data_IF_112453306312
#
_entry.id   IF_112453306312
#
_cell.length_a   1.000
_cell.length_b   1.000
_cell.length_c   1.000
_cell.angle_alpha   90.00
_cell.angle_beta   90.00
_cell.angle_gamma   90.00
#
_symmetry.space_group_name_H-M   'P 1'
#
loop_
_entity.id
_entity.type
_entity.pdbx_description
1 polymer ?
#
# COMPACT_ATOMS: atom_id res chain seq x y z
N UNK A 1 -2.65 8.27 -19.60
CA UNK A 1 -1.26 7.91 -18.86
C UNK A 1 -1.26 6.13 -19.48
N UNK A 2 -2.47 5.30 -19.36
CA UNK A 2 -2.01 4.19 -20.35
C UNK A 2 -2.13 3.95 -21.49
N UNK A 3 -2.71 4.88 -22.32
CA UNK A 3 -2.32 4.86 -24.02
C UNK A 3 -0.91 5.79 -23.80
N UNK A 4 -0.61 6.42 -22.83
CA UNK A 4 1.09 7.02 -23.28
C UNK A 4 2.17 5.81 -23.13
N UNK A 5 1.86 5.18 -21.81
CA UNK A 5 2.33 3.79 -22.05
C UNK A 5 2.64 2.87 -23.12
N UNK A 6 1.27 2.20 -23.29
CA UNK A 6 1.65 1.80 -24.72
C UNK A 6 1.68 2.27 -25.99
N UNK A 7 2.02 3.65 -26.11
CA UNK A 7 3.01 4.09 -27.24
C UNK A 7 3.87 4.20 -27.07
N UNK A 8 4.63 4.66 -26.01
CA UNK A 8 6.03 4.60 -25.64
C UNK A 8 6.99 3.47 -25.40
N UNK A 9 6.66 2.23 -24.55
CA UNK A 9 6.89 1.33 -24.50
C UNK A 9 6.16 -0.25 -25.20
N UNK A 10 5.76 -0.08 -26.26
CA UNK A 10 5.14 -1.22 -26.56
C UNK A 10 5.92 -2.71 -26.65
N UNK A 11 5.43 -3.82 -26.31
CA UNK A 11 5.87 -5.11 -26.45
C UNK A 11 6.98 -5.08 -25.42
N UNK A 12 6.94 -4.30 -24.60
CA UNK A 12 8.73 -4.26 -23.43
C UNK A 12 7.56 -4.66 -22.22
N UNK A 13 8.29 -5.41 -21.12
CA UNK A 13 7.72 -5.72 -20.13
C UNK A 13 7.81 -3.98 -18.97
N UNK A 14 6.90 -4.03 -18.54
CA UNK A 14 6.53 -2.75 -17.59
C UNK A 14 5.93 -3.21 -16.07
N UNK A 15 6.70 -2.24 -15.28
CA UNK A 15 6.63 -2.57 -14.08
C UNK A 15 5.16 -1.20 -13.64
N UNK A 16 4.59 -1.21 -12.79
CA UNK A 16 3.70 -0.24 -12.82
C UNK A 16 3.33 0.06 -11.45
N UNK A 17 3.48 1.00 -10.43
CA UNK A 17 3.26 1.31 -9.13
C UNK A 17 2.28 2.25 -8.94
N UNK A 18 1.39 2.08 -8.51
CA UNK A 18 0.31 2.89 -8.34
C UNK A 18 -0.09 3.01 -6.95
N UNK A 19 -0.36 4.70 -6.72
CA UNK A 19 -0.49 5.42 -4.94
C UNK A 19 -0.78 4.81 -4.49
N UNK A 20 -2.12 4.08 -4.69
CA UNK A 20 -2.96 3.36 -3.81
C UNK A 20 -3.64 1.85 -4.66
N UNK A 21 -4.77 1.13 -4.02
CA UNK A 21 -5.31 -0.16 -4.55
C UNK A 21 -6.27 0.37 -5.46
N UNK A 22 -7.06 1.35 -5.06
CA UNK A 22 -8.27 1.80 -6.02
C UNK A 22 -7.72 2.37 -7.35
N UNK A 23 -6.58 3.36 -6.97
CA UNK A 23 -5.76 3.26 -8.57
C UNK A 23 -4.94 2.43 -9.51
N UNK A 24 -4.82 1.51 -8.76
CA UNK A 24 -4.05 0.23 -9.15
C UNK A 24 -5.55 -0.67 -9.92
N UNK A 25 -6.41 -0.32 -9.36
CA UNK A 25 -7.89 -1.54 -9.56
C UNK A 25 -8.19 -1.06 -11.03
N UNK A 26 -8.07 0.61 -11.07
CA UNK A 26 -8.52 1.44 -12.21
C UNK A 26 -7.92 1.30 -13.11
N UNK A 27 -6.55 1.13 -13.01
CA UNK A 27 -5.27 0.85 -14.18
C UNK A 27 -5.58 -0.50 -14.48
N UNK A 28 -6.05 -1.63 -13.88
CA UNK A 28 -6.32 -2.67 -14.21
C UNK A 28 -7.55 -2.83 -15.55
N UNK A 29 -8.76 -1.97 -14.53
CA UNK A 29 -9.77 -2.31 -15.43
C UNK A 29 -9.57 -1.62 -16.96
N UNK A 30 -9.00 -0.67 -17.19
CA UNK A 30 -8.38 0.06 -18.29
C UNK A 30 -7.83 -1.63 -18.92
N UNK A 31 -6.63 -1.96 -18.86
CA UNK A 31 -6.11 -3.35 -19.17
C UNK A 31 -6.80 -3.99 -19.70
N UNK A 32 -7.62 -4.40 -19.13
CA UNK A 32 -8.79 -5.70 -18.90
C UNK A 32 -9.96 -5.17 -20.27
N UNK A 33 -10.20 -3.63 -20.14
CA UNK A 33 -11.04 -3.32 -21.45
C UNK A 33 -10.54 -3.39 -22.95
N UNK A 34 -9.17 -3.69 -22.64
CA UNK A 34 -8.67 -3.35 -23.72
C UNK A 34 -8.35 -5.05 -24.18
N UNK A 35 -7.36 -5.95 -23.47
CA UNK A 35 -6.80 -7.14 -23.45
C UNK A 35 -8.00 -8.21 -23.26
N UNK A 36 -8.83 -8.23 -22.20
CA UNK A 36 -9.44 -9.03 -21.84
C UNK A 36 -8.93 -9.69 -20.65
N UNK A 37 -8.00 -9.60 -20.81
CA UNK A 37 -6.95 -10.28 -19.51
C UNK A 37 -5.59 -9.14 -19.32
N UNK A 38 -5.06 -9.93 -18.28
CA UNK A 38 -3.52 -9.04 -18.20
C UNK A 38 -2.22 -9.69 -18.69
N UNK A 39 -1.81 -8.97 -19.63
CA UNK A 39 -0.87 -9.18 -20.49
C UNK A 39 0.66 -9.60 -19.30
N UNK A 40 1.03 -10.85 -19.91
CA UNK A 40 2.80 -11.18 -19.11
C UNK A 40 3.65 -9.89 -18.87
N UNK A 41 3.61 -8.91 -20.27
CA UNK A 41 4.26 -7.58 -20.00
C UNK A 41 3.90 -6.32 -19.17
N UNK A 42 2.80 -7.23 -18.49
CA UNK A 42 2.79 -5.78 -17.44
C UNK A 42 2.39 -6.58 -15.52
N UNK A 43 3.38 -5.72 -15.14
CA UNK A 43 3.16 -6.08 -13.61
C UNK A 43 2.75 -4.93 -12.81
N UNK A 44 1.47 -5.15 -12.01
CA UNK A 44 1.14 -3.96 -10.96
C UNK A 44 1.15 -4.22 -9.91
N UNK A 45 1.70 -3.16 -8.80
CA UNK A 45 1.65 -3.34 -7.77
C UNK A 45 0.92 -1.99 -7.21
N UNK A 46 0.12 -1.88 -6.58
CA UNK A 46 -0.70 -1.24 -5.32
C UNK A 46 -0.24 -0.74 -3.92
N UNK A 47 -1.05 -0.22 -3.36
CA UNK A 47 -0.67 -0.03 -2.18
C UNK A 47 -1.84 0.24 -1.02
N UNK A 48 -1.33 -0.18 -0.22
CA UNK A 48 -1.93 -0.06 1.56
C UNK A 48 -3.14 -1.30 1.66
N UNK A 49 -2.76 -2.25 0.98
CA UNK A 49 -3.86 -3.36 1.15
C UNK A 49 -5.23 -2.76 1.78
N UNK A 50 -5.83 -2.59 0.90
CA UNK A 50 -7.15 -2.19 1.36
C UNK A 50 -8.12 -3.56 0.57
N UNK A 51 -9.20 -3.53 1.15
CA UNK A 51 -10.18 -4.52 0.52
C UNK A 51 -10.68 -4.67 -0.72
N UNK A 52 -10.24 -3.45 -1.66
CA UNK A 52 -10.32 -3.38 -3.03
C UNK A 52 -8.92 -4.64 -3.57
N UNK A 53 -7.74 -4.77 -3.41
CA UNK A 53 -6.98 -5.71 -3.50
C UNK A 53 -7.33 -6.72 -3.45
N UNK A 54 -8.06 -7.49 -2.57
CA UNK A 54 -8.33 -8.67 -2.67
C UNK A 54 -9.69 -8.99 -3.77
N UNK A 55 -10.57 -8.17 -4.01
CA UNK A 55 -12.21 -7.80 -4.35
C UNK A 55 -11.53 -7.65 -6.12
N UNK A 56 -10.65 -6.63 -6.18
CA UNK A 56 -10.77 -6.49 -7.73
C UNK A 56 -10.82 -7.98 -8.84
N UNK A 57 -10.65 -7.27 -9.47
CA UNK A 57 -11.44 -7.83 -11.20
C UNK A 57 -9.99 -9.43 -11.30
N UNK A 58 -8.97 -8.37 -11.10
CA UNK A 58 -7.89 -9.67 -10.83
C UNK A 58 -7.23 -9.61 -9.20
N UNK A 59 -6.78 -10.26 -8.00
CA UNK A 59 -6.33 -10.08 -6.97
C UNK A 59 -5.04 -9.22 -7.70
N UNK A 60 -4.74 -7.82 -6.47
CA UNK A 60 -3.45 -7.20 -7.10
C UNK A 60 -2.72 -7.42 -5.45
N UNK A 61 -1.25 -7.42 -6.12
CA UNK A 61 0.02 -7.26 -5.37
C UNK A 61 -0.05 -5.79 -4.95
N UNK A 62 0.46 -5.45 -3.34
CA UNK A 62 0.37 -4.49 -2.70
C UNK A 62 1.01 -4.64 -1.81
N UNK A 63 1.20 -3.52 -1.27
CA UNK A 63 2.31 -3.20 0.23
C UNK A 63 1.27 -2.76 1.01
N UNK A 64 1.17 -3.47 2.18
CA UNK A 64 0.46 -3.80 3.09
C UNK A 64 1.19 -2.97 4.42
N UNK A 65 0.43 -1.55 5.20
CA UNK A 65 0.83 -0.84 5.72
C UNK A 65 0.75 -1.44 7.20
N UNK A 66 0.39 -2.95 7.79
CA UNK A 66 -0.10 -3.48 8.82
C UNK A 66 -0.61 -2.15 9.78
N UNK A 67 -1.79 -1.94 9.79
CA UNK A 67 -2.54 -0.98 10.09
C UNK A 67 -3.01 -1.31 11.49
N UNK A 68 -2.87 -3.06 12.26
CA UNK A 68 -3.06 -2.78 13.37
C UNK A 68 -1.81 -2.45 14.12
N UNK A 69 -1.16 -3.00 13.55
CA UNK A 69 0.48 -2.87 14.77
C UNK A 69 0.70 -1.51 14.81
N UNK A 70 0.23 -0.75 13.47
CA UNK A 70 0.52 1.27 13.51
C UNK A 70 -0.33 1.78 14.58
N UNK A 71 -1.43 1.33 14.63
CA UNK A 71 -2.80 1.50 15.45
C UNK A 71 -2.38 1.40 17.27
N UNK A 72 -1.71 0.08 17.19
CA UNK A 72 -1.36 -0.69 18.96
C UNK A 72 -0.39 0.43 18.80
N UNK A 73 0.77 0.38 17.99
CA UNK A 73 1.64 1.37 18.97
C UNK A 73 1.96 2.11 19.00
N UNK A 74 0.85 3.36 18.43
CA UNK A 74 0.36 4.63 18.62
C UNK A 74 -0.47 5.02 19.92
N UNK A 75 -1.46 3.83 20.21
CA UNK A 75 -2.06 3.61 21.66
C UNK A 75 -1.50 3.80 22.19
N UNK A 76 -0.17 2.77 22.59
CA UNK A 76 0.63 2.35 23.88
C UNK A 76 1.47 3.99 23.69
N UNK A 77 1.86 4.62 23.20
CA UNK A 77 2.37 5.41 23.16
C UNK A 77 2.03 6.40 23.38
N UNK A 78 0.39 6.57 23.49
CA UNK A 78 -0.53 7.39 23.59
C UNK A 78 -0.64 7.86 25.12
N UNK A 79 -0.89 6.33 25.65
CA UNK A 79 -1.32 5.68 26.96
C UNK A 79 -0.34 6.17 27.65
N UNK A 80 1.25 6.24 27.46
CA UNK A 80 2.26 6.01 28.16
C UNK A 80 2.63 7.52 28.06
N UNK A 81 2.12 8.75 27.17
CA UNK A 81 2.25 9.76 27.54
C UNK A 81 0.79 10.47 28.87
N UNK A 82 0.21 9.92 28.22
CA UNK A 82 -1.10 10.09 29.55
C UNK A 82 -0.65 10.02 30.64
N UNK A 83 0.15 8.92 31.09
CA UNK A 83 0.32 8.05 32.40
C UNK A 83 1.32 9.33 33.26
N UNK A 84 2.67 9.54 32.08
CA UNK A 84 3.48 10.38 32.51
C UNK A 84 2.83 11.86 33.11
N UNK A 85 1.42 12.27 32.08
CA UNK A 85 1.33 13.75 32.46
C UNK A 85 0.70 13.52 34.08
N UNK A 86 0.00 12.03 34.19
CA UNK A 86 -0.69 12.02 35.57
C UNK A 86 0.01 12.59 36.76
N UNK A 87 1.19 12.03 36.31
CA UNK A 87 2.48 12.18 37.57
C UNK A 87 2.55 13.35 38.53
N UNK A 88 2.86 13.28 39.60
CA UNK A 88 2.79 14.75 40.50
C UNK A 88 3.93 15.69 39.77
N UNK A 89 5.07 14.99 39.72
CA UNK A 89 6.05 15.93 38.92
C UNK A 89 6.35 14.97 37.03
N UNK A 90 5.47 15.63 36.49
CA UNK A 90 5.50 14.83 34.94
C UNK A 90 6.82 15.65 34.67
N UNK A 91 7.54 14.49 33.69
CA UNK A 91 9.19 14.56 33.92
C UNK A 91 8.72 14.51 31.56
N UNK A 92 9.01 15.50 30.75
CA UNK A 92 8.52 15.76 29.79
C UNK A 92 9.79 14.45 29.31
N UNK A 93 8.82 13.74 27.87
CA UNK A 93 9.69 12.86 27.29
C UNK A 93 10.95 13.46 26.70
N UNK A 94 12.27 13.58 27.16
CA UNK A 94 13.25 14.36 26.45
C UNK A 94 13.52 14.12 25.02
N UNK A 95 13.20 12.93 24.20
CA UNK A 95 13.20 12.73 23.17
C UNK A 95 12.05 12.63 22.49
N UNK A 96 11.97 13.03 21.25
CA UNK A 96 10.65 12.57 20.44
C UNK A 96 10.90 11.34 19.85
N UNK A 97 9.44 10.60 20.52
CA UNK A 97 9.56 8.80 20.33
C UNK A 97 9.39 8.61 19.00
N UNK A 98 9.91 7.72 18.29
CA UNK A 98 9.60 7.78 16.59
C UNK A 98 9.67 6.04 16.12
N UNK A 99 8.68 5.47 16.28
CA UNK A 99 8.62 4.25 15.45
C UNK A 99 8.31 3.98 14.09
N UNK A 100 9.14 3.30 13.83
CA UNK A 100 8.71 2.62 12.35
C UNK A 100 8.28 0.89 12.22
N UNK A 101 6.98 1.43 11.70
CA UNK A 101 6.25 -0.08 11.52
C UNK A 101 6.83 -0.71 9.50
N UNK A 102 7.66 -1.53 9.95
CA UNK A 102 7.50 -2.15 8.03
C UNK A 102 6.63 -2.36 7.56
N UNK A 103 6.17 -1.66 6.28
CA UNK A 103 5.37 -2.52 5.37
C UNK A 103 6.11 -4.00 4.71
N UNK A 104 4.89 -4.35 4.73
CA UNK A 104 4.83 -6.01 3.30
C UNK A 104 4.31 -6.12 2.61
N UNK A 105 4.98 -6.60 1.60
CA UNK A 105 4.76 -6.67 0.13
C UNK A 105 3.92 -7.99 0.64
N UNK A 106 2.56 -8.06 -0.66
CA UNK A 106 1.58 -8.80 -0.19
C UNK A 106 1.67 -9.37 -1.85
N UNK A 107 2.15 -10.71 -2.01
CA UNK A 107 1.98 -10.82 -3.29
C UNK A 107 0.58 -11.50 -3.70
N UNK A 108 0.36 -11.45 -4.97
CA UNK A 108 -1.28 -11.90 -5.37
C UNK A 108 -1.36 -12.28 -7.08
N UNK A 109 -2.02 -11.78 -8.16
CA UNK A 109 -2.08 -12.42 -9.38
C UNK A 109 -1.77 -11.45 -10.36
N UNK A 110 -1.03 -10.09 -10.05
CA UNK A 110 -1.01 -9.06 -10.52
C UNK A 110 0.36 -9.20 -11.22
N UNK A 111 1.61 -9.94 -10.21
CA UNK A 111 3.08 -9.67 -10.48
C UNK A 111 3.38 -11.52 -10.43
N UNK A 112 4.37 -11.55 -10.90
CA UNK A 112 4.28 -12.95 -10.92
C UNK A 112 5.61 -13.67 -9.54
#
# INVERSE_FOLDING_TARGET
IFNEIEEKYPAQKKGVFLANDTYASMFLNLIFQKYGKLPKDYQIVGFDDSPIASEAILPITTVGQQIEKIAQTAMELLVLQMNEMKKRKPTPLKEQVHKQITPVLIRRDTTE
#
